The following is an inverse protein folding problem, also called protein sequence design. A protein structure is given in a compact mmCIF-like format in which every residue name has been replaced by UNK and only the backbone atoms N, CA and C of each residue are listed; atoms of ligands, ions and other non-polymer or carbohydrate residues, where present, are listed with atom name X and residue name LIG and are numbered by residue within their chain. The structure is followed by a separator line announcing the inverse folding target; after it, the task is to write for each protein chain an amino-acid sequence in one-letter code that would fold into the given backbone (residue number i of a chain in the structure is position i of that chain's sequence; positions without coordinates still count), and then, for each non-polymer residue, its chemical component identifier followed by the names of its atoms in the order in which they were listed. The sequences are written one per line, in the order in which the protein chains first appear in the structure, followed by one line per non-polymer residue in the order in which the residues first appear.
data_IF_456344800227
#
_entry.id   IF_456344800227
#
_cell.length_a   1.000
_cell.length_b   1.000
_cell.length_c   1.000
_cell.angle_alpha   90.00
_cell.angle_beta   90.00
_cell.angle_gamma   90.00
#
_symmetry.space_group_name_H-M   'P 1'
#
loop_
_entity.id
_entity.type
_entity.pdbx_description
1 polymer ?
#
# COMPACT_ATOMS: atom_id res chain seq x y z
N UNK A 1 17.16 3.09 5.88
CA UNK A 1 16.90 3.19 7.67
C UNK A 1 16.88 1.87 8.12
N UNK A 2 16.31 0.88 8.23
CA UNK A 2 15.70 0.10 8.69
C UNK A 2 17.45 -0.78 8.40
N UNK A 3 17.40 -0.73 7.09
CA UNK A 3 18.87 -1.57 7.02
C UNK A 3 20.01 -1.47 7.88
N UNK A 4 20.18 0.08 8.28
CA UNK A 4 21.38 0.12 9.25
C UNK A 4 21.11 0.30 10.44
N UNK A 5 19.94 -0.05 10.98
CA UNK A 5 19.13 -1.11 12.05
C UNK A 5 18.95 -2.24 11.91
N UNK A 6 19.76 -3.08 11.41
CA UNK A 6 20.35 -4.69 11.33
C UNK A 6 19.55 -5.39 10.56
N UNK A 7 18.56 -4.98 9.43
CA UNK A 7 17.65 -5.26 8.88
C UNK A 7 18.23 -6.24 7.53
N UNK A 8 18.35 -7.47 7.33
CA UNK A 8 19.34 -7.58 5.98
C UNK A 8 17.88 -7.19 5.04
N UNK A 9 18.82 -6.57 3.92
CA UNK A 9 17.93 -6.08 2.68
C UNK A 9 17.35 -7.32 2.06
N UNK A 10 18.10 -8.23 1.71
CA UNK A 10 17.75 -9.80 0.84
C UNK A 10 15.97 -10.44 1.70
N UNK A 11 15.88 -10.15 2.89
CA UNK A 11 14.95 -10.80 3.58
C UNK A 11 13.82 -9.62 3.78
N UNK A 12 13.57 -8.52 2.71
CA UNK A 12 12.95 -7.46 3.25
C UNK A 12 11.39 -8.32 2.03
N UNK A 13 10.46 -8.00 2.23
CA UNK A 13 9.32 -8.03 1.66
C UNK A 13 8.38 -6.76 1.89
N UNK A 14 7.25 -6.57 1.11
CA UNK A 14 6.36 -5.16 1.13
C UNK A 14 5.15 -6.31 1.05
N UNK A 15 4.14 -5.09 1.73
CA UNK A 15 2.84 -5.40 1.63
C UNK A 15 1.85 -3.79 1.20
N UNK A 16 1.96 -3.59 0.61
CA UNK A 16 0.67 -1.87 0.23
C UNK A 16 -0.57 -2.37 0.50
N UNK A 17 -1.19 -0.74 0.99
CA UNK A 17 -2.35 -0.46 0.66
C UNK A 17 -2.56 1.13 0.70
N UNK A 18 -3.71 1.15 -0.29
CA UNK A 18 -4.25 2.85 -0.21
C UNK A 18 -4.45 2.98 -1.73
N UNK A 19 -4.01 4.05 -1.80
CA UNK A 19 -4.62 4.32 -3.69
C UNK A 19 -6.09 4.61 -3.75
N UNK A 20 -6.88 4.81 -3.11
CA UNK A 20 -8.11 5.12 -2.88
C UNK A 20 -8.71 6.32 -3.52
N UNK A 21 -9.38 5.75 -4.56
CA UNK A 21 -10.35 6.97 -5.36
C UNK A 21 -11.61 7.15 -4.63
N UNK A 22 -12.04 7.73 -3.55
CA UNK A 22 -12.84 8.09 -2.76
C UNK A 22 -14.17 8.95 -3.57
N UNK A 23 -13.47 10.04 -4.32
CA UNK A 23 -14.28 11.02 -5.48
C UNK A 23 -14.36 10.46 -6.68
N UNK A 24 -15.54 10.43 -7.37
CA UNK A 24 -15.66 10.43 -8.75
C UNK A 24 -16.14 11.97 -9.44
N UNK A 25 -15.30 12.88 -9.27
CA UNK A 25 -15.61 14.29 -10.17
C UNK A 25 -15.54 13.98 -11.52
N UNK A 26 -16.41 14.03 -12.27
CA UNK A 26 -16.48 14.30 -13.64
C UNK A 26 -15.74 15.01 -14.39
N UNK A 27 -14.63 15.04 -13.76
CA UNK A 27 -13.48 16.07 -14.60
C UNK A 27 -12.51 15.35 -14.83
N UNK A 28 -12.03 15.49 -16.22
CA UNK A 28 -11.08 14.90 -17.61
C UNK A 28 -9.50 15.21 -16.81
N UNK A 29 -9.32 15.71 -15.70
CA UNK A 29 -8.22 16.07 -15.36
C UNK A 29 -7.14 14.81 -14.42
N UNK A 30 -6.62 14.82 -15.26
CA UNK A 30 -5.13 13.40 -14.63
C UNK A 30 -4.64 13.88 -13.44
N UNK A 31 -4.89 15.30 -13.13
CA UNK A 31 -4.64 15.72 -11.71
C UNK A 31 -5.12 15.10 -10.52
N UNK A 32 -6.26 14.45 -11.12
CA UNK A 32 -7.57 13.78 -10.08
C UNK A 32 -6.93 12.39 -9.20
N UNK A 33 -5.81 11.54 -10.49
CA UNK A 33 -5.39 10.20 -9.82
C UNK A 33 -4.12 9.93 -9.21
N UNK A 34 -4.25 10.54 -8.11
CA UNK A 34 -2.86 11.06 -6.82
C UNK A 34 -2.69 10.07 -6.45
N UNK A 35 -3.94 8.58 -5.98
CA UNK A 35 -4.07 7.23 -5.77
C UNK A 35 -3.13 6.92 -6.30
N UNK A 36 -3.14 6.19 -7.80
CA UNK A 36 -2.90 5.57 -8.58
C UNK A 36 -1.01 5.93 -9.01
N UNK A 37 -0.68 6.67 -8.68
CA UNK A 37 0.51 7.23 -9.49
C UNK A 37 1.18 7.35 -7.93
N UNK A 38 0.81 7.39 -6.90
CA UNK A 38 1.71 6.50 -5.41
C UNK A 38 1.64 5.02 -5.55
N UNK A 39 0.49 4.48 -6.21
CA UNK A 39 0.72 3.06 -5.99
C UNK A 39 2.21 2.76 -7.30
N UNK A 40 1.60 2.91 -8.53
CA UNK A 40 2.76 2.88 -9.54
C UNK A 40 3.81 3.69 -9.23
N UNK A 41 4.53 4.64 -8.60
CA UNK A 41 5.84 5.22 -7.75
C UNK A 41 6.19 4.11 -6.89
N UNK A 42 5.35 3.72 -6.00
CA UNK A 42 5.75 2.80 -4.92
C UNK A 42 5.90 1.28 -5.52
N UNK A 43 5.40 0.58 -6.38
CA UNK A 43 5.66 -0.10 -6.94
C UNK A 43 7.12 -0.61 -7.62
N UNK A 44 7.04 1.01 -8.09
CA UNK A 44 8.51 1.07 -9.34
C UNK A 44 9.71 1.04 -8.22
N UNK A 45 9.60 1.77 -7.19
CA UNK A 45 10.49 2.57 -6.14
C UNK A 45 11.14 0.61 -5.37
N UNK A 46 10.12 -0.20 -5.22
CA UNK A 46 10.02 -1.54 -4.58
C UNK A 46 10.52 -2.33 -5.55
N UNK A 47 10.45 -2.20 -6.73
CA UNK A 47 11.11 -3.16 -7.62
C UNK A 47 12.50 -2.60 -7.94
N UNK A 48 13.03 -1.41 -8.18
CA UNK A 48 14.05 -1.00 -8.21
C UNK A 48 15.20 -1.24 -6.91
N UNK A 49 14.67 -1.26 -6.25
CA UNK A 49 15.16 -2.06 -4.58
C UNK A 49 15.45 -3.26 -4.13
N UNK A 50 14.73 -4.06 -5.44
CA UNK A 50 14.36 -5.80 -5.13
C UNK A 50 13.42 -6.32 -4.16
N UNK A 51 12.70 -5.32 -3.85
CA UNK A 51 11.85 -5.70 -2.62
C UNK A 51 10.70 -6.33 -3.12
N UNK A 52 10.31 -7.74 -3.02
CA UNK A 52 9.05 -8.45 -3.27
C UNK A 52 7.97 -7.80 -2.66
N UNK A 53 6.73 -7.45 -3.53
CA UNK A 53 5.27 -7.49 -3.31
C UNK A 53 4.74 -8.78 -3.07
N UNK A 54 4.23 -9.30 -1.62
CA UNK A 54 3.66 -10.58 -1.76
C UNK A 54 2.30 -9.94 -1.25
N UNK A 55 1.47 -9.04 -1.05
CA UNK A 55 0.12 -8.71 -0.89
C UNK A 55 -0.20 -7.40 -1.00
N UNK A 56 -1.53 -6.73 -1.47
CA UNK A 56 -1.65 -5.73 -2.02
C UNK A 56 -2.88 -5.35 -1.98
N UNK A 57 -3.52 -4.10 -1.31
CA UNK A 57 -4.85 -4.11 -1.66
C UNK A 57 -4.90 -2.61 -2.22
N UNK A 58 -5.31 -1.62 -3.01
CA UNK A 58 -4.92 -0.27 -3.69
C UNK A 58 -6.07 -0.48 -4.71
N UNK A 59 -6.18 1.06 -4.86
CA UNK A 59 -6.89 1.52 -5.89
C UNK A 59 -8.81 1.34 -5.54
N UNK A 60 -9.22 0.54 -4.25
CA UNK A 60 -10.52 0.94 -4.19
C UNK A 60 -11.15 2.51 -3.72
N UNK A 61 -12.62 2.44 -4.06
CA UNK A 61 -13.19 3.73 -3.59
C UNK A 61 -13.57 4.19 -2.54
N UNK A 62 -13.22 3.62 -1.73
CA UNK A 62 -13.43 3.66 0.09
C UNK A 62 -11.97 3.92 0.90
N UNK A 63 -12.44 5.25 1.58
CA UNK A 63 -10.88 5.14 2.72
C UNK A 63 -10.75 3.87 3.74
N UNK A 64 -9.29 3.68 4.25
CA UNK A 64 -9.36 2.50 5.36
C UNK A 64 -8.19 3.07 5.68
N UNK A 65 -8.08 2.49 6.93
CA UNK A 65 -7.09 1.95 7.77
C UNK A 65 -6.13 1.32 7.75
N UNK A 66 -4.54 0.85 7.97
CA UNK A 66 -3.71 -0.29 8.30
C UNK A 66 -3.98 -0.23 9.40
N UNK A 67 -3.34 -1.17 9.87
CA UNK A 67 -2.71 -1.75 11.23
C UNK A 67 -1.81 -2.89 10.65
N UNK A 68 -0.51 -2.50 11.15
CA UNK A 68 0.82 -2.99 10.91
C UNK A 68 1.01 -3.86 12.07
N UNK A 69 1.40 -5.08 12.36
CA UNK A 69 2.41 -5.65 13.13
C UNK A 69 3.55 -6.10 12.95
N UNK A 70 4.57 -5.62 13.16
CA UNK A 70 5.88 -5.61 12.51
C UNK A 70 6.56 -7.03 13.14
N UNK A 71 6.28 -7.41 14.46
CA UNK A 71 6.06 -9.19 15.28
C UNK A 71 5.79 -9.94 14.18
N UNK A 72 4.62 -10.18 13.76
CA UNK A 72 4.11 -11.33 13.29
C UNK A 72 4.04 -10.94 11.25
N UNK A 73 3.85 -9.77 10.90
CA UNK A 73 3.85 -9.43 9.75
C UNK A 73 2.52 -8.87 8.98
N UNK A 74 1.41 -8.98 9.94
CA UNK A 74 0.15 -8.99 10.03
C UNK A 74 -0.04 -7.75 9.12
N UNK A 75 -1.13 -7.34 8.25
CA UNK A 75 -1.25 -6.14 7.56
C UNK A 75 -2.98 -6.10 7.71
N UNK A 76 -3.57 -5.38 8.61
CA UNK A 76 -4.98 -5.49 8.92
C UNK A 76 -5.68 -4.41 7.71
N UNK A 77 -6.36 -4.39 7.30
CA UNK A 77 -7.40 -3.37 6.50
C UNK A 77 -8.00 -3.58 7.28
N UNK A 78 -9.16 -2.13 7.64
CA UNK A 78 -10.31 -1.73 8.54
C UNK A 78 -10.33 -0.42 7.62
N UNK A 79 -12.34 -0.98 7.05
CA UNK A 79 -12.62 -0.24 6.09
C UNK A 79 -14.18 0.67 6.64
N UNK A 80 -14.68 1.51 6.47
CA UNK A 80 -16.03 1.54 7.14
C UNK A 80 -17.54 0.87 6.41
N UNK A 81 -18.03 -0.09 7.26
CA UNK A 81 -18.81 -0.87 6.58
C UNK A 81 -18.57 -2.14 6.07
N UNK A 82 -16.72 -2.55 6.49
CA UNK A 82 -16.84 -3.65 5.78
C UNK A 82 -15.84 -4.53 6.40
N UNK A 83 -15.90 -5.86 6.67
CA UNK A 83 -15.38 -6.89 7.68
C UNK A 83 -13.93 -6.32 7.35
N UNK A 84 -12.76 -6.61 8.66
CA UNK A 84 -11.60 -6.45 8.20
C UNK A 84 -10.99 -7.54 7.62
N UNK A 85 -9.87 -7.66 7.03
CA UNK A 85 -9.15 -8.32 6.25
C UNK A 85 -7.78 -8.30 6.62
N UNK A 86 -7.26 -9.33 6.36
CA UNK A 86 -5.26 -9.62 6.82
C UNK A 86 -4.79 -9.90 5.79
N UNK A 87 -4.00 -8.93 5.20
CA UNK A 87 -3.08 -9.64 4.28
C UNK A 87 -1.74 -9.54 4.72
#
# INVERSE_FOLDING_TARGET
QICAKGAVKSRLVAKIAGGAQMFAFKSSNATIRVGDRNVEASIAKLKELRIPIVAQDTGESYGRTVVFYPETGDFIIRAVGRPEKTI
#
